data_IF_277157172350
#
_entry.id   IF_277157172350
#
_cell.length_a   1.000
_cell.length_b   1.000
_cell.length_c   1.000
_cell.angle_alpha   90.00
_cell.angle_beta   90.00
_cell.angle_gamma   90.00
#
_symmetry.space_group_name_H-M   'P 1'
#
loop_
_entity.id
_entity.type
_entity.pdbx_description
1 polymer ?
#
# COMPACT_ATOMS: atom_id res chain seq x y z
N UNK A 1 7.14 27.69 -15.15
CA UNK A 1 6.51 26.21 -15.68
C UNK A 1 5.85 25.60 -14.85
N UNK A 2 5.02 25.16 -15.14
CA UNK A 2 4.33 23.97 -13.99
C UNK A 2 4.34 22.57 -15.01
N UNK A 3 5.24 21.46 -14.87
CA UNK A 3 5.36 20.13 -14.91
C UNK A 3 3.83 19.84 -15.25
N UNK A 4 3.49 19.42 -15.70
CA UNK A 4 1.97 18.52 -16.05
C UNK A 4 1.84 17.42 -15.62
N UNK A 5 1.96 17.05 -13.86
CA UNK A 5 2.05 15.38 -13.43
C UNK A 5 1.75 14.86 -14.10
N UNK A 6 1.95 13.22 -14.52
CA UNK A 6 1.18 12.25 -15.36
C UNK A 6 -0.15 11.62 -13.99
N UNK A 7 -1.17 11.74 -14.83
CA UNK A 7 -2.24 11.70 -14.09
C UNK A 7 -2.60 9.73 -14.18
N UNK A 8 -2.81 9.02 -13.70
CA UNK A 8 -2.73 7.32 -14.10
C UNK A 8 -3.68 6.61 -12.70
N UNK A 9 -4.65 5.79 -13.09
CA UNK A 9 -5.57 5.13 -11.94
C UNK A 9 -5.79 5.96 -11.13
N UNK A 10 -7.32 5.91 -11.52
CA UNK A 10 -8.85 6.71 -10.42
C UNK A 10 -8.85 8.26 -10.60
N UNK A 11 -9.70 8.40 -11.31
CA UNK A 11 -9.94 9.73 -11.45
C UNK A 11 -9.23 10.97 -11.23
N UNK A 12 -7.62 10.82 -11.49
CA UNK A 12 -6.52 12.16 -11.30
C UNK A 12 -5.80 11.99 -10.14
N UNK A 13 -6.26 11.02 -9.45
CA UNK A 13 -5.46 10.81 -8.31
C UNK A 13 -3.78 10.08 -8.65
N UNK A 14 -3.28 9.99 -8.27
CA UNK A 14 -1.71 9.89 -8.58
C UNK A 14 -1.60 8.78 -7.50
N UNK A 15 -1.72 7.24 -8.24
CA UNK A 15 -1.79 6.64 -7.36
C UNK A 15 -0.52 5.63 -6.98
N UNK A 16 0.35 5.52 -5.77
CA UNK A 16 1.48 5.79 -4.60
C UNK A 16 1.22 4.10 -4.29
N UNK A 17 2.51 3.69 -4.08
CA UNK A 17 2.63 2.71 -3.15
C UNK A 17 3.96 2.64 -2.12
N UNK A 18 4.07 1.63 -1.60
CA UNK A 18 4.99 1.65 -0.09
C UNK A 18 5.82 0.47 -0.24
N UNK A 19 6.82 0.24 -0.68
CA UNK A 19 7.57 -1.45 -0.88
C UNK A 19 8.78 -0.80 -0.07
N UNK A 20 9.43 -2.25 0.70
CA UNK A 20 10.86 -2.65 1.04
C UNK A 20 11.14 -3.97 0.24
N UNK A 21 12.38 -3.02 -0.01
CA UNK A 21 13.29 -3.99 -0.19
C UNK A 21 14.80 -4.03 0.49
N UNK A 22 16.02 -4.94 0.32
CA UNK A 22 17.50 -4.95 0.68
C UNK A 22 18.35 -4.54 -0.42
N UNK A 23 19.07 -3.97 0.05
CA UNK A 23 20.53 -3.80 -1.12
C UNK A 23 21.64 -4.37 0.05
N UNK A 24 22.54 -4.64 -0.94
CA UNK A 24 23.80 -5.43 -0.05
C UNK A 24 24.78 -4.05 -0.14
N UNK A 25 25.51 -4.15 0.78
CA UNK A 25 26.99 -2.96 0.99
C UNK A 25 27.89 -3.41 0.79
N UNK A 26 28.82 -2.87 1.02
CA UNK A 26 30.45 -3.31 0.76
C UNK A 26 30.80 -3.74 2.17
N UNK A 27 31.53 -5.19 2.33
CA UNK A 27 32.05 -5.56 3.62
C UNK A 27 33.02 -4.62 4.33
N UNK A 28 32.96 -3.82 4.93
CA UNK A 28 34.32 -3.04 5.73
C UNK A 28 33.81 -2.92 7.11
N UNK A 29 34.75 -2.39 7.82
CA UNK A 29 34.98 -1.73 9.13
C UNK A 29 33.23 -1.27 9.56
N UNK A 30 33.41 -0.25 8.72
CA UNK A 30 32.41 1.20 8.40
C UNK A 30 30.89 0.69 8.56
N UNK A 31 30.82 -0.29 7.27
CA UNK A 31 29.20 -0.86 7.33
C UNK A 31 29.32 -1.78 8.23
N UNK A 32 29.86 -2.56 8.99
CA UNK A 32 29.66 -3.40 9.57
C UNK A 32 29.47 -2.97 11.06
N UNK A 33 29.61 -1.72 11.74
CA UNK A 33 29.96 -0.79 12.79
C UNK A 33 28.07 -0.61 12.58
N UNK A 34 27.55 -0.69 11.16
CA UNK A 34 25.93 0.13 11.28
C UNK A 34 24.72 -1.13 10.94
N UNK A 35 25.37 -2.18 10.17
CA UNK A 35 24.67 -3.10 9.21
C UNK A 35 24.77 -4.17 9.62
N UNK A 36 24.28 -5.56 9.59
CA UNK A 36 24.32 -6.82 9.85
C UNK A 36 24.37 -7.96 8.62
N UNK A 37 25.18 -9.01 8.26
CA UNK A 37 24.74 -9.68 7.00
C UNK A 37 23.80 -10.58 8.05
N UNK A 38 23.07 -10.85 7.11
CA UNK A 38 21.81 -11.66 6.86
C UNK A 38 22.28 -13.13 6.96
N UNK A 39 22.05 -13.45 8.82
CA UNK A 39 22.18 -15.21 8.53
C UNK A 39 21.34 -16.14 7.95
N UNK A 40 21.73 -17.12 7.03
CA UNK A 40 20.71 -18.24 5.94
C UNK A 40 21.49 -19.39 6.47
N UNK A 41 20.51 -20.54 6.41
CA UNK A 41 20.71 -22.00 6.82
C UNK A 41 21.29 -22.55 6.38
N UNK A 42 22.04 -22.15 5.09
CA UNK A 42 23.07 -22.74 4.24
C UNK A 42 24.51 -21.63 4.26
N UNK A 43 25.03 -21.13 5.10
CA UNK A 43 25.83 -19.81 5.27
C UNK A 43 25.52 -18.46 4.72
N UNK A 44 25.53 -18.01 5.33
CA UNK A 44 24.45 -16.49 5.93
C UNK A 44 25.42 -15.89 4.32
N UNK A 45 24.55 -15.06 3.35
CA UNK A 45 24.72 -13.81 2.49
C UNK A 45 26.64 -13.17 2.64
N UNK A 46 27.75 -13.08 2.31
CA UNK A 46 28.73 -12.85 2.62
C UNK A 46 28.57 -11.28 2.59
N UNK A 47 27.78 -10.40 2.71
CA UNK A 47 28.16 -8.91 2.50
C UNK A 47 26.71 -8.30 3.47
N UNK A 48 27.06 -7.45 4.59
CA UNK A 48 26.00 -6.93 4.93
C UNK A 48 24.80 -6.31 4.29
N UNK A 49 23.54 -6.14 4.92
CA UNK A 49 22.40 -5.64 3.87
C UNK A 49 21.98 -4.10 4.74
N UNK A 50 21.37 -3.22 4.26
CA UNK A 50 20.34 -2.22 4.22
C UNK A 50 18.98 -2.62 3.54
N UNK A 51 17.71 -1.97 4.41
CA UNK A 51 16.80 -1.78 3.97
C UNK A 51 16.26 -0.83 3.62
N UNK A 52 16.33 -0.57 2.17
CA UNK A 52 15.01 0.87 1.38
C UNK A 52 14.00 0.57 1.51
N UNK A 53 13.17 1.64 2.04
CA UNK A 53 11.72 1.60 1.68
C UNK A 53 11.41 2.31 0.93
N UNK A 54 10.62 2.43 -0.02
CA UNK A 54 10.17 3.97 -0.92
C UNK A 54 8.68 3.67 -1.22
N UNK A 55 8.86 5.40 -1.02
CA UNK A 55 7.13 5.84 -1.77
C UNK A 55 7.42 5.94 -3.33
N UNK A 56 6.74 5.14 -4.24
CA UNK A 56 6.62 5.17 -5.36
C UNK A 56 5.23 5.93 -6.51
N UNK A 57 5.63 6.30 -6.74
CA UNK A 57 4.32 6.56 -7.71
C UNK A 57 4.13 5.73 -9.18
N UNK A 58 3.16 4.45 -9.03
CA UNK A 58 2.62 2.96 -9.62
C UNK A 58 2.66 3.42 -11.25
N UNK A 59 1.67 4.54 -11.77
CA UNK A 59 1.58 4.84 -13.75
C UNK A 59 2.97 4.98 -13.83
N UNK A 60 3.69 5.67 -13.41
CA UNK A 60 5.00 6.24 -13.84
C UNK A 60 6.53 6.08 -13.09
N UNK A 61 5.80 4.76 -12.46
CA UNK A 61 7.36 3.86 -11.52
C UNK A 61 8.45 5.00 -11.24
N UNK A 62 7.77 6.12 -10.77
CA UNK A 62 8.69 7.08 -10.18
C UNK A 62 8.76 7.14 -8.45
N UNK A 63 10.30 7.13 -8.69
CA UNK A 63 10.58 7.21 -6.71
C UNK A 63 9.76 8.44 -6.21
N UNK A 64 9.34 8.83 -5.50
CA UNK A 64 8.76 10.13 -5.14
C UNK A 64 9.49 10.15 -3.71
N UNK A 65 9.90 9.29 -2.92
CA UNK A 65 10.86 9.80 -1.49
C UNK A 65 11.57 8.39 -1.05
N UNK A 66 12.30 7.84 -0.45
CA UNK A 66 12.89 6.59 0.22
C UNK A 66 13.87 7.36 1.42
N UNK A 67 13.81 6.26 2.54
CA UNK A 67 14.48 5.63 3.54
C UNK A 67 15.35 4.77 3.60
N UNK A 68 16.40 4.75 4.08
CA UNK A 68 17.61 3.59 4.12
C UNK A 68 17.74 3.42 5.42
N UNK A 69 17.68 2.17 6.46
CA UNK A 69 17.97 1.64 7.02
C UNK A 69 18.95 0.56 7.54
N UNK A 70 18.92 0.08 8.68
CA UNK A 70 19.18 -1.29 9.20
C UNK A 70 17.56 -2.27 8.54
N UNK A 71 18.41 -3.60 8.38
CA UNK A 71 17.55 -4.50 7.87
C UNK A 71 16.76 -5.22 9.15
N UNK A 72 17.22 -5.57 10.62
CA UNK A 72 16.70 -5.62 12.17
C UNK A 72 15.54 -4.57 12.00
N UNK A 73 15.17 -3.43 11.46
CA UNK A 73 14.32 -2.78 11.54
C UNK A 73 13.04 -2.78 10.76
N UNK A 74 11.73 -2.84 11.17
CA UNK A 74 10.44 -3.57 9.60
C UNK A 74 10.46 -2.07 9.17
N UNK A 75 9.66 -2.88 7.91
CA UNK A 75 9.50 -1.24 7.27
C UNK A 75 7.90 -0.39 7.52
N UNK A 76 7.17 -0.49 8.21
CA UNK A 76 6.17 0.01 9.00
C UNK A 76 6.82 0.64 10.10
N UNK A 77 8.25 0.05 10.32
CA UNK A 77 8.98 1.63 11.11
C UNK A 77 9.46 2.72 10.83
N UNK A 78 9.74 2.12 9.08
CA UNK A 78 10.11 3.61 8.27
C UNK A 78 9.19 4.18 7.42
N UNK A 79 8.10 3.44 7.66
CA UNK A 79 6.76 4.15 6.62
C UNK A 79 6.29 5.80 7.63
N UNK A 80 6.63 5.83 8.46
CA UNK A 80 6.18 7.53 9.12
C UNK A 80 7.29 8.60 8.02
N UNK A 81 8.54 8.04 8.19
CA UNK A 81 9.07 9.06 7.70
C UNK A 81 8.71 9.34 6.08
N UNK A 82 8.40 8.36 5.65
CA UNK A 82 7.33 8.51 4.12
C UNK A 82 6.40 9.56 4.10
N UNK A 83 5.87 9.58 4.83
CA UNK A 83 3.98 10.40 5.00
C UNK A 83 4.39 11.53 4.61
N UNK A 84 5.43 12.23 5.07
CA UNK A 84 5.59 14.07 4.75
C UNK A 84 5.59 13.91 2.97
N UNK A 85 6.00 13.05 2.43
CA UNK A 85 5.68 13.78 1.17
C UNK A 85 4.32 12.98 0.19
N UNK A 86 3.42 12.46 0.99
CA UNK A 86 2.43 12.50 0.96
C UNK A 86 1.28 13.52 0.41
N UNK A 87 0.28 14.02 0.18
CA UNK A 87 -0.20 15.44 -0.12
C UNK A 87 -1.98 15.26 -0.68
N UNK A 88 -2.64 15.84 -0.58
CA UNK A 88 -4.15 15.84 -1.56
C UNK A 88 -3.93 15.61 -2.84
N UNK A 89 -4.55 14.68 -3.73
CA UNK A 89 -4.44 14.33 -4.76
C UNK A 89 -3.51 13.25 -5.40
N UNK A 90 -3.22 12.46 -3.87
CA UNK A 90 -2.43 11.03 -4.12
C UNK A 90 -3.46 10.24 -3.62
N UNK A 91 -3.36 8.50 -3.95
CA UNK A 91 -4.07 7.78 -3.51
C UNK A 91 -2.53 6.47 -2.65
N UNK A 92 -2.80 5.94 -1.77
CA UNK A 92 -1.96 5.30 -1.23
C UNK A 92 -2.25 3.36 -1.03
N UNK A 93 -1.88 2.77 -2.10
CA UNK A 93 -2.03 1.37 -2.10
C UNK A 93 -1.27 0.87 -0.88
N UNK A 94 -1.72 0.33 0.30
CA UNK A 94 -1.80 -0.53 1.53
C UNK A 94 -2.02 -1.80 1.38
N UNK A 95 -0.91 -2.84 2.13
CA UNK A 95 -1.61 -3.95 2.02
C UNK A 95 -1.65 -4.48 3.99
N UNK A 96 -2.21 -5.80 3.94
CA UNK A 96 -2.71 -6.09 5.11
C UNK A 96 -1.58 -5.61 6.72
N UNK A 97 -0.39 -5.08 6.28
CA UNK A 97 0.16 -4.86 7.69
C UNK A 97 0.47 -3.48 7.97
N UNK A 98 -0.20 -3.12 6.70
CA UNK A 98 -0.31 -1.30 7.19
C UNK A 98 -1.63 -1.49 7.89
N UNK A 99 -2.65 -2.27 8.02
CA UNK A 99 -3.36 -2.31 8.67
C UNK A 99 -4.23 -2.09 10.03
N UNK A 100 -2.52 -2.37 10.70
CA UNK A 100 -2.35 -2.70 12.27
C UNK A 100 -2.29 -0.96 12.74
N UNK A 101 -3.62 -0.16 12.75
CA UNK A 101 -4.29 0.90 13.29
C UNK A 101 -3.65 2.13 13.54
N UNK A 102 -2.63 2.35 13.38
CA UNK A 102 -2.08 3.62 13.59
C UNK A 102 -1.51 4.65 11.72
N UNK A 103 -1.37 3.54 11.10
CA UNK A 103 -0.38 4.21 10.07
C UNK A 103 -1.42 4.62 8.76
N UNK A 104 -2.64 3.86 8.94
CA UNK A 104 -3.63 4.32 7.64
C UNK A 104 -4.11 6.20 8.48
N UNK A 105 -4.37 6.08 9.80
CA UNK A 105 -4.57 7.63 10.18
C UNK A 105 -3.83 8.06 9.57
N UNK A 106 -2.23 7.86 10.40
CA UNK A 106 -1.36 8.69 9.86
C UNK A 106 -1.27 9.41 8.66
N UNK A 107 -1.17 8.53 7.68
CA UNK A 107 -1.60 8.25 5.76
C UNK A 107 -2.46 9.72 6.01
N UNK A 108 -3.93 9.32 6.37
CA UNK A 108 -5.06 10.39 5.70
C UNK A 108 -4.88 11.54 6.09
N UNK A 109 -3.98 11.74 7.81
CA UNK A 109 -3.78 12.83 8.18
C UNK A 109 -3.36 13.72 7.08
N UNK A 110 -2.41 13.59 6.57
CA UNK A 110 -1.22 13.99 4.84
C UNK A 110 -2.60 14.40 4.09
N UNK A 111 -3.87 13.90 4.40
CA UNK A 111 -4.92 14.90 3.28
C UNK A 111 -4.69 13.65 2.08
N UNK A 112 -3.73 12.54 1.82
CA UNK A 112 -3.57 11.53 0.90
C UNK A 112 -4.74 10.79 1.24
N UNK A 113 -6.11 9.94 -0.08
CA UNK A 113 -6.30 8.95 0.28
C UNK A 113 -5.30 7.47 0.63
N UNK A 114 -6.46 6.72 0.65
CA UNK A 114 -5.95 4.72 1.40
C UNK A 114 -6.41 4.12 0.68
N UNK A 115 -6.02 3.15 -0.20
CA UNK A 115 -7.04 2.18 -0.39
C UNK A 115 -6.18 1.00 0.12
N UNK A 116 -6.75 0.25 1.29
CA UNK A 116 -5.68 -0.43 2.00
C UNK A 116 -6.38 -2.00 2.24
N UNK A 117 -5.57 -3.10 2.29
CA UNK A 117 -6.24 -4.35 2.01
C UNK A 117 -6.32 -4.98 3.66
N UNK A 118 -7.74 -5.03 4.03
CA UNK A 118 -8.03 -5.83 5.15
C UNK A 118 -7.61 -6.97 5.43
N UNK A 119 -7.34 -7.17 6.94
CA UNK A 119 -7.30 -8.94 7.12
C UNK A 119 -8.63 -9.93 7.29
N UNK A 120 -8.28 -10.84 6.70
CA UNK A 120 -9.77 -12.06 6.65
C UNK A 120 -10.13 -12.36 8.16
N UNK A 121 -11.72 -11.75 7.99
CA UNK A 121 -11.94 -11.69 9.33
C UNK A 121 -12.41 -10.74 10.31
N UNK A 122 -11.65 -9.45 9.89
CA UNK A 122 -12.06 -8.13 10.67
C UNK A 122 -13.59 -7.84 10.54
N UNK A 123 -13.85 -7.99 11.53
CA UNK A 123 -15.24 -7.04 11.98
C UNK A 123 -15.23 -5.51 11.89
N UNK A 124 -16.32 -5.09 10.91
CA UNK A 124 -16.32 -3.74 10.33
C UNK A 124 -17.52 -3.30 10.55
N UNK A 125 -17.83 -2.70 11.13
CA UNK A 125 -19.63 -2.30 11.51
C UNK A 125 -20.28 -1.19 10.36
N UNK A 126 -21.16 -1.82 9.55
CA UNK A 126 -21.78 -1.38 8.62
C UNK A 126 -22.41 -0.64 8.94
N UNK A 127 -22.37 0.91 8.90
CA UNK A 127 -22.70 1.74 8.24
C UNK A 127 -24.00 2.20 7.49
N UNK A 128 -23.51 1.98 6.34
CA UNK A 128 -24.71 2.43 5.25
C UNK A 128 -24.40 1.02 3.93
N UNK A 129 -24.70 0.95 3.27
CA UNK A 129 -24.54 0.07 2.22
C UNK A 129 -25.04 0.80 0.51
N UNK A 130 -24.41 0.39 -0.23
CA UNK A 130 -24.75 1.36 -1.11
C UNK A 130 -25.11 -0.13 -2.27
N UNK A 131 -25.34 0.62 -3.82
CA UNK A 131 -26.10 -0.54 -4.68
C UNK A 131 -25.17 -1.26 -5.52
N UNK A 132 -24.24 -1.01 -5.64
CA UNK A 132 -22.88 -1.97 -6.09
C UNK A 132 -22.61 -2.85 -4.93
N UNK A 133 -22.76 -3.24 -3.67
CA UNK A 133 -22.70 -4.10 -2.92
C UNK A 133 -21.60 -3.59 -1.71
N UNK A 134 -20.84 -2.90 -1.78
CA UNK A 134 -20.22 -1.94 -0.89
C UNK A 134 -20.60 -1.41 0.05
N UNK A 135 -19.76 -1.25 1.37
CA UNK A 135 -20.62 -0.47 2.40
C UNK A 135 -20.01 0.61 2.99
N UNK A 136 -20.38 1.16 3.68
CA UNK A 136 -19.57 2.44 4.54
C UNK A 136 -19.27 2.06 5.89
N UNK A 137 -18.34 2.32 6.91
CA UNK A 137 -17.90 1.85 7.76
C UNK A 137 -16.72 2.56 8.40
N UNK A 138 -16.46 2.09 9.68
CA UNK A 138 -15.05 3.00 10.53
C UNK A 138 -13.98 2.20 10.26
N UNK A 139 -12.80 2.54 10.19
CA UNK A 139 -11.56 1.72 10.53
C UNK A 139 -10.93 2.63 11.69
N UNK A 140 -10.72 2.88 12.66
CA UNK A 140 -10.59 2.99 13.95
C UNK A 140 -11.32 4.68 13.80
N UNK A 141 -11.03 5.96 13.69
CA UNK A 141 -11.41 6.90 13.76
C UNK A 141 -11.47 7.68 11.82
N UNK A 142 -11.55 6.91 11.29
CA UNK A 142 -11.87 7.07 9.77
C UNK A 142 -13.38 6.62 9.30
N UNK A 143 -13.69 7.46 8.65
CA UNK A 143 -15.12 7.10 7.56
C UNK A 143 -14.02 6.49 6.23
N UNK A 144 -14.30 5.19 6.24
CA UNK A 144 -13.78 4.15 5.11
C UNK A 144 -14.99 3.45 4.38
N UNK A 145 -15.16 3.18 2.90
CA UNK A 145 -15.61 2.46 2.09
C UNK A 145 -14.83 1.05 1.76
N UNK A 146 -15.99 0.19 2.34
CA UNK A 146 -15.18 -1.15 2.09
C UNK A 146 -15.81 -2.01 1.11
N UNK A 147 -15.25 -2.42 -0.10
CA UNK A 147 -15.45 -3.06 -1.10
C UNK A 147 -14.74 -4.64 -0.60
N UNK A 148 -15.66 -5.57 -1.55
CA UNK A 148 -15.19 -6.92 -1.41
C UNK A 148 -15.17 -6.82 -3.25
N UNK A 149 -14.24 -7.82 -3.34
CA UNK A 149 -14.07 -8.05 -4.56
C UNK A 149 -13.15 -9.15 -4.65
N UNK A 150 -13.21 -9.88 -5.91
CA UNK A 150 -12.11 -10.64 -6.22
C UNK A 150 -10.88 -10.27 -7.27
N UNK A 151 -9.56 -10.85 -6.62
CA UNK A 151 -8.69 -10.53 -7.75
C UNK A 151 -7.87 -11.34 -8.00
N UNK A 152 -8.00 -11.60 -9.69
CA UNK A 152 -7.09 -12.81 -10.14
C UNK A 152 -5.59 -12.02 -10.46
N UNK A 153 -4.95 -13.07 -10.15
CA UNK A 153 -3.76 -12.49 -10.36
C UNK A 153 -3.09 -14.16 -11.59
N UNK A 154 -3.21 -13.30 -12.61
CA UNK A 154 -2.24 -14.27 -13.49
C UNK A 154 -0.77 -14.00 -13.92
N UNK A 155 -0.03 -15.08 -13.50
CA UNK A 155 1.29 -15.30 -13.83
C UNK A 155 1.49 -16.64 -15.14
N UNK A 156 2.47 -16.38 -15.48
CA UNK A 156 3.22 -17.74 -16.35
C UNK A 156 3.08 -18.79 -15.96
N UNK A 157 3.18 -19.30 -14.68
CA UNK A 157 2.76 -20.26 -13.61
C UNK A 157 1.74 -20.62 -13.09
N UNK A 158 0.53 -19.64 -14.03
CA UNK A 158 -0.98 -20.37 -13.68
C UNK A 158 -1.87 -19.28 -12.95
N UNK A 159 -3.17 -19.32 -12.99
CA UNK A 159 -4.52 -18.20 -12.25
C UNK A 159 -4.54 -18.63 -10.95
N UNK A 160 -3.88 -17.66 -10.38
CA UNK A 160 -4.84 -17.36 -8.66
C UNK A 160 -5.84 -16.60 -8.57
N UNK A 161 -6.92 -17.16 -8.22
CA UNK A 161 -7.87 -15.81 -7.65
C UNK A 161 -8.84 -15.73 -6.26
N UNK A 162 -8.67 -14.90 -5.75
CA UNK A 162 -9.24 -14.79 -4.17
C UNK A 162 -9.65 -13.59 -4.19
N UNK A 163 -10.54 -13.80 -2.91
CA UNK A 163 -11.33 -12.58 -2.62
C UNK A 163 -10.52 -12.01 -1.62
N UNK A 164 -10.90 -10.77 -1.97
CA UNK A 164 -9.93 -9.42 -0.93
C UNK A 164 -11.21 -8.27 -0.48
N UNK A 165 -10.62 -7.84 0.84
CA UNK A 165 -11.72 -6.86 1.46
C UNK A 165 -10.75 -5.73 1.06
N UNK A 166 -11.27 -4.66 0.81
CA UNK A 166 -10.91 -3.49 0.60
C UNK A 166 -11.47 -2.27 1.62
N UNK A 167 -10.53 -1.55 1.95
CA UNK A 167 -11.16 -0.21 2.63
C UNK A 167 -10.48 0.92 2.03
N UNK A 168 -11.63 1.87 1.58
CA UNK A 168 -10.93 3.24 0.84
C UNK A 168 -11.35 4.62 2.18
N UNK A 169 -10.52 5.58 1.86
CA UNK A 169 -11.23 7.21 2.34
C UNK A 169 -11.67 7.19 1.26
N UNK A 170 -12.26 7.03 -0.04
CA UNK A 170 -12.63 6.99 -1.47
C UNK A 170 -14.45 7.01 -0.92
N UNK A 171 -15.36 7.52 -0.05
CA UNK A 171 -16.51 7.45 0.75
C UNK A 171 -17.94 7.30 -0.26
N UNK A 172 -17.25 8.14 -1.18
CA UNK A 172 -18.32 8.50 -2.73
C UNK A 172 -18.70 7.53 -3.10
N UNK A 173 -19.76 6.55 -3.42
CA UNK A 173 -20.05 5.45 -3.93
C UNK A 173 -20.33 6.14 -5.91
N UNK A 174 -20.41 7.31 -6.17
CA UNK A 174 -21.30 8.09 -7.01
C UNK A 174 -19.84 8.53 -8.15
N UNK A 175 -19.18 8.74 -7.16
CA UNK A 175 -17.74 9.74 -7.87
C UNK A 175 -16.62 8.49 -8.02
N UNK A 176 -16.81 7.59 -6.94
CA UNK A 176 -15.55 6.38 -7.31
C UNK A 176 -16.28 5.39 -7.45
N UNK A 177 -17.00 5.08 -9.01
CA UNK A 177 -17.06 3.70 -9.09
C UNK A 177 -16.16 2.37 -8.63
N UNK A 178 -17.01 1.33 -8.40
CA UNK A 178 -16.14 0.14 -7.75
C UNK A 178 -14.74 -0.27 -8.42
N UNK A 179 -15.46 -0.19 -10.43
CA UNK A 179 -14.29 -0.36 -11.20
C UNK A 179 -13.24 0.37 -11.29
N UNK A 180 -13.88 1.91 -10.98
CA UNK A 180 -12.45 2.61 -10.78
C UNK A 180 -11.73 2.93 -9.43
N UNK A 181 -12.67 2.46 -8.28
CA UNK A 181 -11.50 1.78 -7.04
C UNK A 181 -10.55 0.84 -7.41
N UNK A 182 -10.88 0.25 -7.98
CA UNK A 182 -10.21 -1.17 -8.44
C UNK A 182 -9.58 -1.19 -9.77
N UNK A 183 -7.98 -1.88 -9.57
CA UNK A 183 -7.17 -1.71 -10.70
C UNK A 183 -8.05 -2.47 -12.19
N UNK A 184 -7.54 -2.13 -13.20
CA UNK A 184 -8.47 -2.81 -14.56
C UNK A 184 -8.77 -4.31 -14.55
N UNK A 185 -7.72 -4.66 -14.01
CA UNK A 185 -7.84 -6.41 -13.78
C UNK A 185 -8.39 -6.88 -12.54
N UNK A 186 -9.01 -6.13 -12.36
CA UNK A 186 -9.79 -6.85 -10.90
C UNK A 186 -11.67 -6.21 -10.94
N UNK A 187 -12.07 -7.55 -10.99
CA UNK A 187 -13.41 -7.89 -11.11
C UNK A 187 -14.01 -7.64 -9.93
N UNK A 188 -14.96 -6.99 -9.37
CA UNK A 188 -15.84 -6.56 -7.83
C UNK A 188 -17.01 -8.22 -8.04
N UNK A 189 -16.92 -8.54 -6.67
CA UNK A 189 -17.10 -9.67 -6.38
C UNK A 189 -18.66 -9.39 -6.78
N UNK A 190 -19.68 -10.59 -7.64
CA UNK A 190 -20.93 -10.56 -7.98
C UNK A 190 -21.49 -11.26 -6.74
N UNK A 191 -22.41 -11.02 -6.18
CA UNK A 191 -23.03 -11.50 -4.82
C UNK A 191 -24.11 -13.06 -5.44
N UNK A 192 -24.06 -13.75 -5.59
CA UNK A 192 -25.04 -14.90 -5.26
C UNK A 192 -25.66 -15.15 -4.27
#
# INVERSE_FOLDING_TARGET
>A
MQAAQPRDGRRGLLVCAIDGTTLTVPDNPRMLARFTKHRGNHGGTGYPQIRLVALLACGTRTLIDAVFGPTTTGETTYTPHLLRSLRPGMILLADRNFGAKDLITEIADTGADVLVRLKNGRKMPVLARYPDGSYLSMLGRLLVRVVECEITISTTAGRHTAVYRLATTLTDHHHYLLSGVLDNDVEPCRRH
#
